data_IF_416943682275
#
_entry.id   IF_416943682275
#
_cell.length_a   1.000
_cell.length_b   1.000
_cell.length_c   1.000
_cell.angle_alpha   90.00
_cell.angle_beta   90.00
_cell.angle_gamma   90.00
#
_symmetry.space_group_name_H-M   'P 1'
#
loop_
_entity.id
_entity.type
_entity.pdbx_description
1 polymer ?
#
# COMPACT_ATOMS: atom_id res chain seq x y z
N UNK A 1 20.27 -12.32 8.39
CA UNK A 1 19.50 -13.57 7.65
C UNK A 1 20.21 -14.26 7.07
N UNK A 2 20.84 -15.02 6.04
CA UNK A 2 21.47 -15.86 5.90
C UNK A 2 22.44 -16.62 6.22
N UNK A 3 23.48 -15.89 7.10
CA UNK A 3 24.57 -16.07 8.00
C UNK A 3 24.04 -16.71 9.61
N UNK A 4 22.71 -15.58 10.21
CA UNK A 4 22.08 -16.48 10.98
C UNK A 4 20.89 -17.55 11.05
N UNK A 5 20.39 -17.69 9.79
CA UNK A 5 19.04 -18.49 10.04
C UNK A 5 17.75 -17.80 10.36
N UNK A 6 17.87 -16.76 10.98
CA UNK A 6 17.21 -15.53 11.55
C UNK A 6 16.43 -14.91 10.77
N UNK A 7 14.68 -14.94 10.22
CA UNK A 7 14.16 -13.96 9.45
C UNK A 7 12.70 -13.85 10.11
N UNK A 8 12.01 -12.76 9.97
CA UNK A 8 11.15 -12.72 9.88
C UNK A 8 10.03 -12.97 8.83
N UNK A 9 8.59 -13.37 9.60
CA UNK A 9 7.72 -13.69 8.48
C UNK A 9 7.10 -12.76 7.63
N UNK A 10 6.94 -11.69 8.03
CA UNK A 10 7.03 -10.51 7.14
C UNK A 10 8.07 -9.25 7.35
N UNK A 11 7.57 -8.39 6.40
CA UNK A 11 7.93 -7.02 6.06
C UNK A 11 7.02 -6.27 5.77
N UNK A 12 6.65 -5.07 6.99
CA UNK A 12 5.65 -3.69 6.06
C UNK A 12 6.70 -3.11 5.13
N UNK A 13 6.12 -2.32 4.43
CA UNK A 13 6.89 -1.31 3.73
C UNK A 13 6.42 -0.20 3.50
N UNK A 14 6.34 1.00 4.33
CA UNK A 14 5.57 1.86 4.52
C UNK A 14 5.75 3.20 3.76
N UNK A 15 5.48 3.38 2.65
CA UNK A 15 6.04 4.45 1.85
C UNK A 15 5.68 6.16 2.47
N UNK A 16 6.48 7.06 2.24
CA UNK A 16 6.38 8.39 2.68
C UNK A 16 5.21 8.87 2.28
N UNK A 17 4.39 8.13 1.35
CA UNK A 17 2.60 9.16 1.31
C UNK A 17 2.11 8.84 2.29
N UNK A 18 2.20 8.10 3.67
CA UNK A 18 1.68 7.68 4.60
C UNK A 18 0.51 8.82 4.95
N UNK A 19 -0.09 8.54 5.96
CA UNK A 19 -1.03 9.68 6.78
C UNK A 19 -0.42 9.42 8.28
N UNK A 20 -0.24 10.53 9.08
CA UNK A 20 -0.34 11.01 10.56
C UNK A 20 -1.39 11.51 11.04
N UNK A 21 -2.25 11.46 12.37
CA UNK A 21 -2.50 12.23 13.11
C UNK A 21 -1.83 13.20 13.66
N UNK A 22 -0.33 13.38 13.95
CA UNK A 22 0.35 14.57 14.22
C UNK A 22 1.45 14.14 14.05
N UNK A 23 2.30 15.21 13.21
CA UNK A 23 3.34 14.98 13.30
C UNK A 23 4.38 16.78 12.15
N UNK A 24 5.59 16.94 13.04
CA UNK A 24 6.04 18.08 12.03
C UNK A 24 5.78 18.43 10.41
N UNK A 25 5.64 19.33 10.10
CA UNK A 25 5.80 19.82 8.61
C UNK A 25 6.90 19.15 8.12
N UNK A 26 8.08 19.47 8.10
CA UNK A 26 9.31 19.08 7.90
C UNK A 26 9.74 17.11 7.67
N UNK A 27 9.00 16.74 8.67
CA UNK A 27 8.72 15.03 8.78
C UNK A 27 7.50 14.62 7.55
N UNK A 28 6.65 15.02 7.65
CA UNK A 28 5.37 14.81 6.99
C UNK A 28 5.75 15.21 5.28
N UNK A 29 6.57 16.30 4.99
CA UNK A 29 6.51 16.50 3.69
C UNK A 29 8.26 16.26 3.11
N UNK A 30 9.20 15.95 4.04
CA UNK A 30 10.60 15.92 3.02
C UNK A 30 11.32 14.97 3.70
N UNK A 31 10.71 13.90 4.64
CA UNK A 31 11.27 12.74 5.45
C UNK A 31 10.44 11.46 4.47
N UNK A 32 11.07 10.35 4.00
CA UNK A 32 10.99 9.24 3.50
C UNK A 32 10.68 8.77 1.70
N UNK A 33 10.68 7.82 1.43
CA UNK A 33 10.81 7.22 -0.13
C UNK A 33 9.88 6.85 -0.65
N UNK A 34 9.15 7.16 -1.77
CA UNK A 34 7.59 6.83 -2.48
C UNK A 34 8.11 5.07 -2.37
N UNK A 35 6.73 4.76 -2.72
CA UNK A 35 6.18 3.60 -1.56
C UNK A 35 6.99 2.88 -3.24
N UNK A 36 6.53 3.06 -4.28
CA UNK A 36 6.93 1.99 -5.57
C UNK A 36 8.22 1.45 -5.49
N UNK A 37 9.49 2.57 -5.57
CA UNK A 37 10.70 2.42 -5.55
C UNK A 37 11.60 1.62 -3.86
N UNK A 38 11.07 2.03 -3.13
CA UNK A 38 10.83 1.28 -1.44
C UNK A 38 10.52 -0.25 -1.87
N UNK A 39 9.51 -0.17 -2.26
CA UNK A 39 8.90 -1.41 -3.19
C UNK A 39 9.18 -2.68 -3.45
N UNK A 40 10.02 -2.01 -5.25
CA UNK A 40 10.54 -2.79 -5.54
C UNK A 40 12.22 -3.00 -5.31
N UNK A 41 12.31 -2.13 -4.05
CA UNK A 41 14.20 -2.48 -3.51
C UNK A 41 14.27 -3.49 -2.86
N UNK A 42 13.01 -3.24 -1.83
CA UNK A 42 12.80 -4.49 -0.64
C UNK A 42 12.47 -5.61 -1.50
N UNK A 43 12.02 -5.98 -2.30
CA UNK A 43 11.19 -7.42 -3.09
C UNK A 43 13.05 -7.62 -3.88
N UNK A 44 13.17 -6.68 -4.62
CA UNK A 44 14.60 -7.65 -4.78
C UNK A 44 15.66 -7.31 -4.31
N UNK A 45 15.89 -6.52 -2.90
CA UNK A 45 17.04 -7.03 -2.68
C UNK A 45 16.47 -8.73 -1.68
N UNK A 46 15.40 -8.94 -1.20
CA UNK A 46 14.58 -10.31 -0.65
C UNK A 46 14.90 -11.16 -1.72
N UNK A 47 14.48 -11.05 -3.20
CA UNK A 47 14.83 -12.20 -4.18
C UNK A 47 16.34 -12.00 -4.27
N UNK A 48 16.92 -11.56 -4.64
CA UNK A 48 18.65 -11.58 -4.69
C UNK A 48 19.36 -12.42 -3.72
N UNK A 49 19.00 -12.36 -2.22
CA UNK A 49 19.52 -12.95 -1.52
C UNK A 49 18.82 -14.73 -1.04
N UNK A 50 17.84 -14.74 -2.34
CA UNK A 50 16.94 -15.92 -2.29
C UNK A 50 16.28 -15.87 -0.94
N UNK A 51 15.36 -15.39 -0.03
CA UNK A 51 14.75 -14.64 0.86
C UNK A 51 13.58 -15.02 0.91
N UNK A 52 13.14 -13.91 -0.49
CA UNK A 52 11.64 -13.71 -0.93
C UNK A 52 10.57 -14.85 -0.52
N UNK A 53 10.76 -16.05 -1.17
CA UNK A 53 10.44 -17.16 -0.62
C UNK A 53 9.86 -17.88 0.73
N UNK A 54 10.63 -16.93 1.31
CA UNK A 54 10.35 -17.39 3.25
C UNK A 54 9.54 -15.92 3.94
N UNK A 55 9.69 -15.04 3.52
CA UNK A 55 9.78 -13.79 3.97
C UNK A 55 8.43 -12.65 3.18
N UNK A 56 6.78 -12.45 3.57
CA UNK A 56 5.58 -11.80 3.24
C UNK A 56 6.45 -10.30 3.16
N UNK A 57 5.83 -9.79 2.14
CA UNK A 57 5.76 -8.11 1.97
C UNK A 57 4.64 -7.66 2.23
N UNK A 58 4.41 -6.62 2.84
CA UNK A 58 3.22 -5.84 3.09
C UNK A 58 3.26 -4.52 2.74
N UNK A 59 2.92 -4.13 1.25
CA UNK A 59 2.81 -2.69 1.11
C UNK A 59 1.65 -1.23 1.83
N UNK A 60 2.58 -0.75 2.66
CA UNK A 60 1.28 0.51 3.12
C UNK A 60 1.98 1.99 2.65
N UNK A 61 1.24 2.54 1.99
CA UNK A 61 0.71 3.70 1.72
C UNK A 61 -0.23 4.38 0.46
N UNK A 62 -1.15 5.13 0.55
CA UNK A 62 -2.21 5.30 -0.34
C UNK A 62 -2.73 4.09 -1.16
N UNK A 63 -3.19 3.21 -0.94
CA UNK A 63 -3.81 2.33 -1.10
C UNK A 63 -5.47 2.25 -1.25
N UNK A 64 -6.09 3.02 -2.07
CA UNK A 64 -7.13 3.60 -2.47
C UNK A 64 -8.45 2.88 -3.40
N UNK A 65 -7.66 2.22 -4.32
CA UNK A 65 -8.16 1.38 -5.19
C UNK A 65 -8.22 -0.38 -5.45
N UNK A 66 -8.78 -1.18 -6.17
CA UNK A 66 -8.12 -2.13 -6.62
C UNK A 66 -7.28 -2.47 -7.24
N UNK A 67 -7.13 -1.19 -8.63
CA UNK A 67 -5.67 -0.59 -9.12
C UNK A 67 -4.74 -0.42 -8.42
N UNK A 68 -4.62 0.09 -7.35
CA UNK A 68 -3.77 0.25 -6.48
C UNK A 68 -3.02 -0.72 -5.59
N UNK A 69 -3.90 -1.76 -5.41
CA UNK A 69 -3.65 -3.15 -5.05
C UNK A 69 -2.64 -4.07 -6.31
N UNK A 70 -3.50 -4.07 -7.10
CA UNK A 70 -2.82 -4.93 -8.77
C UNK A 70 -1.51 -4.05 -8.77
N UNK A 71 -1.00 -2.64 -8.88
CA UNK A 71 -0.25 -2.12 -8.48
C UNK A 71 1.14 -2.47 -7.64
N UNK A 72 0.81 -2.70 -6.23
CA UNK A 72 1.49 -3.31 -5.31
C UNK A 72 1.98 -4.43 -5.44
N UNK A 73 0.94 -5.21 -5.85
CA UNK A 73 1.07 -6.36 -5.93
C UNK A 73 2.44 -6.77 -7.21
N UNK A 74 2.10 -6.47 -8.36
CA UNK A 74 2.56 -6.46 -9.58
C UNK A 74 4.36 -6.28 -8.99
N UNK A 75 4.93 -5.11 -7.97
CA UNK A 75 6.05 -4.45 -7.78
C UNK A 75 6.93 -5.67 -6.27
N UNK A 76 5.67 -6.33 -6.15
CA UNK A 76 6.55 -7.39 -5.22
C UNK A 76 5.42 -7.68 -3.98
N UNK A 77 4.25 -6.82 -3.78
CA UNK A 77 3.99 -6.91 -2.27
C UNK A 77 2.77 -8.69 -2.15
N UNK A 78 2.97 -9.07 -1.24
CA UNK A 78 2.16 -10.35 -1.17
C UNK A 78 0.65 -9.57 -0.18
N UNK A 79 0.78 -8.65 -0.04
CA UNK A 79 -0.26 -8.04 1.00
C UNK A 79 -0.66 -6.20 0.67
N UNK A 80 -1.41 -5.84 1.02
CA UNK A 80 -1.74 -4.33 1.12
C UNK A 80 -2.07 -4.02 2.44
N UNK A 81 -1.76 -2.85 3.24
CA UNK A 81 -2.45 -2.43 4.18
C UNK A 81 -3.34 -0.75 3.62
N UNK A 82 -4.35 -0.78 3.93
CA UNK A 82 -5.19 0.86 3.67
C UNK A 82 -5.89 1.28 5.06
N UNK A 83 -5.14 2.34 5.61
CA UNK A 83 -5.58 2.91 6.53
C UNK A 83 -6.32 4.38 6.10
N UNK A 84 -5.44 5.08 5.54
CA UNK A 84 -6.60 6.40 4.96
C UNK A 84 -7.93 6.04 4.09
N UNK A 85 -7.86 5.30 3.25
CA UNK A 85 -9.15 5.29 2.74
C UNK A 85 -10.43 4.69 3.84
N UNK A 86 -9.70 3.82 4.38
CA UNK A 86 -10.64 2.85 5.41
C UNK A 86 -11.03 4.16 6.70
N UNK A 87 -10.22 5.10 6.55
CA UNK A 87 -10.73 6.21 7.47
C UNK A 87 -11.96 7.33 7.03
N UNK A 88 -11.53 7.43 5.21
CA UNK A 88 -12.55 8.26 4.66
C UNK A 88 -14.06 7.02 4.30
N UNK A 89 -13.64 5.86 4.14
CA UNK A 89 -15.26 5.19 4.23
C UNK A 89 -15.80 5.60 5.11
N UNK A 90 -15.01 5.21 6.93
CA UNK A 90 -15.66 5.78 7.88
C UNK A 90 -16.36 6.80 7.99
N UNK A 91 -16.14 7.93 7.49
CA UNK A 91 -16.20 9.38 7.13
C UNK A 91 -15.17 10.64 7.37
N UNK A 92 -13.86 10.34 7.20
CA UNK A 92 -12.94 11.26 7.81
C UNK A 92 -13.31 11.99 5.89
N UNK A 93 -13.14 13.60 5.95
CA UNK A 93 -13.83 14.55 5.04
C UNK A 93 -12.14 15.37 4.72
N UNK A 94 -11.43 14.81 5.66
CA UNK A 94 -10.00 15.31 5.36
C UNK A 94 -9.79 16.68 5.72
N UNK A 95 -10.37 16.77 6.97
CA UNK A 95 -9.99 18.27 7.34
C UNK A 95 -8.59 18.91 7.96
N UNK A 96 -7.63 17.62 8.19
CA UNK A 96 -6.28 17.80 8.78
C UNK A 96 -6.50 18.10 10.21
N UNK A 97 -7.77 18.28 10.88
CA UNK A 97 -7.41 18.61 12.21
C UNK A 97 -7.29 17.17 13.45
N UNK A 98 -6.63 16.38 12.95
CA UNK A 98 -6.72 14.88 13.33
C UNK A 98 -5.80 15.45 14.78
N UNK A 99 -4.45 16.41 15.27
CA UNK A 99 -4.15 16.69 16.15
C UNK A 99 -4.65 17.60 16.97
N UNK A 100 -5.51 18.51 16.78
CA UNK A 100 -6.63 19.55 17.76
C UNK A 100 -7.47 18.48 18.78
N UNK A 101 -7.73 17.12 18.16
CA UNK A 101 -8.75 16.89 19.24
C UNK A 101 -10.37 17.34 18.85
N UNK A 102 -10.22 18.15 17.75
CA UNK A 102 -11.80 18.92 17.44
C UNK A 102 -12.04 18.18 16.25
N UNK A 103 -12.03 16.92 15.66
CA UNK A 103 -12.01 16.22 13.76
C UNK A 103 -13.59 16.28 14.19
N UNK A 104 -14.35 17.37 13.07
CA UNK A 104 -15.96 17.14 13.25
C UNK A 104 -16.81 16.18 12.80
N UNK A 105 -15.69 15.13 11.98
CA UNK A 105 -16.71 13.88 11.52
C UNK A 105 -16.52 12.78 13.01
N UNK A 106 -15.99 13.23 14.27
CA UNK A 106 -15.51 12.09 14.84
C UNK A 106 -14.63 11.26 15.09
N UNK A 107 -14.00 11.37 13.84
CA UNK A 107 -12.92 9.93 13.54
C UNK A 107 -11.57 10.26 14.36
N UNK A 108 -11.26 11.57 14.28
CA UNK A 108 -9.75 11.84 15.18
C UNK A 108 -9.74 12.57 15.97
N UNK A 109 -10.80 11.89 17.24
CA UNK A 109 -11.13 12.57 18.69
C UNK A 109 -11.12 11.86 19.63
N UNK A 110 -11.16 11.91 21.17
CA UNK A 110 -11.70 11.52 21.97
C UNK A 110 -12.71 12.33 22.89
N UNK A 111 -13.39 13.46 22.14
CA UNK A 111 -14.54 14.09 22.34
C UNK A 111 -15.54 13.42 22.34
N UNK A 112 -16.41 13.03 23.38
CA UNK A 112 -17.46 12.22 23.12
C UNK A 112 -18.84 12.63 22.83
N UNK A 113 -18.71 14.15 22.51
CA UNK A 113 -20.02 14.80 21.65
C UNK A 113 -19.49 14.64 20.42
N UNK A 114 -18.48 14.69 20.40
CA UNK A 114 -18.00 14.55 18.22
C UNK A 114 -17.88 12.58 17.95
N UNK A 115 -17.38 12.27 18.61
CA UNK A 115 -17.21 10.58 18.00
C UNK A 115 -18.88 10.04 17.89
N UNK A 116 -19.80 10.37 19.02
CA UNK A 116 -20.91 9.93 18.98
C UNK A 116 -21.53 9.87 17.64
N UNK A 117 -20.94 10.70 16.71
CA UNK A 117 -21.18 10.89 15.57
C UNK A 117 -20.91 9.75 14.24
N UNK A 118 -20.31 8.83 15.31
CA UNK A 118 -19.63 7.43 14.48
C UNK A 118 -20.50 6.60 15.01
N UNK A 119 -21.81 6.41 14.19
CA UNK A 119 -23.24 5.52 14.58
C UNK A 119 -22.43 4.22 13.73
N UNK A 120 -21.90 3.13 14.67
CA UNK A 120 -21.93 1.81 14.67
C UNK A 120 -22.50 1.30 13.06
N UNK A 121 -23.93 1.24 13.50
CA UNK A 121 -24.81 0.25 12.49
C UNK A 121 -24.62 1.22 11.26
N UNK A 122 -24.34 2.40 10.71
CA UNK A 122 -24.32 2.90 9.70
C UNK A 122 -23.05 2.46 9.24
N UNK A 123 -21.59 2.94 10.27
CA UNK A 123 -20.46 3.39 9.52
C UNK A 123 -19.88 1.70 8.92
N UNK A 124 -19.98 0.80 9.74
CA UNK A 124 -20.00 -0.74 9.77
C UNK A 124 -20.09 -0.80 8.07
N UNK A 125 -21.54 -0.75 7.33
CA UNK A 125 -21.72 -1.19 6.48
C UNK A 125 -20.80 -0.55 5.47
N UNK A 126 -20.41 1.05 5.67
CA UNK A 126 -19.35 1.94 4.71
C UNK A 126 -18.53 0.94 4.54
N UNK A 127 -17.85 1.04 5.39
CA UNK A 127 -16.33 0.46 5.49
C UNK A 127 -16.14 -1.33 5.08
N UNK A 128 -17.05 -1.70 4.98
CA UNK A 128 -17.18 -3.40 4.73
C UNK A 128 -17.37 -2.98 2.81
N UNK A 129 -18.42 -2.64 2.76
CA UNK A 129 -18.86 -2.17 1.42
C UNK A 129 -17.73 -1.27 0.59
N UNK A 130 -16.67 -0.91 1.19
CA UNK A 130 -15.50 0.27 0.39
C UNK A 130 -14.63 -1.15 0.22
N UNK A 131 -14.41 -2.05 1.42
CA UNK A 131 -13.15 -3.26 1.50
C UNK A 131 -13.63 -3.95 -0.04
N UNK A 132 -14.91 -4.81 0.44
CA UNK A 132 -15.55 -5.55 -0.71
C UNK A 132 -15.31 -5.29 -2.17
N UNK A 133 -15.79 -3.79 -2.39
CA UNK A 133 -15.60 -3.41 -4.00
C UNK A 133 -14.03 -2.91 -4.65
N UNK A 134 -13.39 -2.63 -3.13
CA UNK A 134 -12.07 -2.38 -3.78
C UNK A 134 -11.52 -3.69 -3.89
N UNK A 135 -11.76 -4.95 -3.19
CA UNK A 135 -11.34 -6.12 -3.57
C UNK A 135 -12.05 -6.36 -4.99
N UNK A 136 -13.11 -6.66 -5.10
CA UNK A 136 -13.66 -6.79 -6.33
C UNK A 136 -13.45 -6.41 -7.39
N UNK A 137 -13.27 -5.05 -7.32
CA UNK A 137 -12.15 -4.41 -8.61
C UNK A 137 -11.30 -4.79 -9.02
N UNK A 138 -10.46 -5.28 -7.92
CA UNK A 138 -9.26 -5.87 -8.41
C UNK A 138 -9.11 -6.85 -9.06
N UNK A 139 -9.91 -7.82 -8.51
CA UNK A 139 -10.48 -8.78 -9.28
C UNK A 139 -10.65 -8.81 -10.57
N UNK A 140 -11.47 -8.28 -11.31
CA UNK A 140 -12.20 -7.56 -12.26
C UNK A 140 -11.03 -7.08 -13.36
N UNK A 141 -9.71 -6.10 -12.56
CA UNK A 141 -9.04 -5.62 -13.50
C UNK A 141 -8.01 -6.70 -13.72
N UNK A 142 -7.80 -7.69 -12.76
CA UNK A 142 -6.71 -8.97 -13.39
C UNK A 142 -7.76 -10.21 -14.48
N UNK A 143 -8.85 -10.43 -14.10
CA UNK A 143 -9.78 -11.07 -14.49
C UNK A 143 -9.74 -10.18 -16.49
N UNK A 144 -10.39 -8.96 -16.52
CA UNK A 144 -9.77 -8.62 -17.88
C UNK A 144 -8.21 -8.07 -18.33
N UNK A 145 -7.43 -8.56 -17.86
CA UNK A 145 -6.11 -8.75 -18.09
C UNK A 145 -5.90 -10.07 -18.52
N UNK A 146 -6.74 -11.25 -17.85
CA UNK A 146 -6.33 -12.45 -18.25
C UNK A 146 -5.70 -13.53 -16.70
N UNK A 147 -5.77 -12.62 -16.05
CA UNK A 147 -4.41 -12.76 -14.86
C UNK A 147 -5.26 -13.77 -13.48
N UNK A 148 -4.94 -14.74 -13.61
CA UNK A 148 -6.55 -15.72 -12.97
C UNK A 148 -6.06 -15.74 -10.82
N UNK A 149 -4.43 -15.09 -10.85
CA UNK A 149 -4.49 -15.47 -9.27
C UNK A 149 -3.01 -14.37 -9.08
N UNK A 150 -3.44 -13.57 -7.75
CA UNK A 150 -2.34 -12.69 -7.66
C UNK A 150 -0.99 -12.67 -7.81
N UNK A 151 -0.75 -13.84 -7.39
CA UNK A 151 0.74 -14.41 -7.20
C UNK A 151 1.29 -14.49 -9.40
N UNK A 152 0.86 -14.18 -9.88
CA UNK A 152 0.37 -13.81 -11.71
C UNK A 152 0.89 -12.53 -11.77
N UNK A 153 0.76 -11.62 -11.27
CA UNK A 153 0.88 -10.41 -10.97
C UNK A 153 2.96 -10.36 -11.47
N UNK A 154 3.47 -9.65 -12.73
CA UNK A 154 4.34 -8.91 -12.89
C UNK A 154 4.60 -7.71 -13.34
N UNK A 155 5.84 -6.81 -13.00
CA UNK A 155 5.85 -5.94 -13.23
C UNK A 155 5.95 -5.80 -15.04
N UNK A 156 5.54 -6.53 -15.36
CA UNK A 156 5.46 -6.25 -17.05
C UNK A 156 3.91 -5.67 -17.16
N UNK A 157 3.38 -6.46 -16.74
CA UNK A 157 1.44 -6.13 -16.69
C UNK A 157 0.95 -4.71 -16.10
N UNK A 158 2.17 -3.76 -15.56
CA UNK A 158 1.68 -2.56 -15.35
C UNK A 158 2.47 -1.27 -16.04
N UNK A 159 2.00 -0.65 -17.35
CA UNK A 159 2.25 0.46 -17.99
C UNK A 159 1.83 1.73 -17.34
N UNK A 160 3.14 2.69 -17.40
CA UNK A 160 3.59 4.15 -17.18
C UNK A 160 3.78 5.04 -17.77
N UNK A 161 3.02 5.75 -17.91
CA UNK A 161 3.86 7.24 -19.03
C UNK A 161 4.42 7.96 -18.10
N UNK A 162 5.99 7.93 -18.77
CA UNK A 162 7.05 8.72 -17.43
C UNK A 162 7.37 10.19 -18.24
N UNK A 163 6.95 10.02 -19.52
CA UNK A 163 7.23 11.94 -19.88
C UNK A 163 5.82 11.32 -20.72
N UNK A 164 5.77 13.14 -21.67
CA UNK A 164 4.82 13.65 -22.81
C UNK A 164 4.67 12.52 -23.89
N UNK A 165 6.05 12.02 -24.61
CA UNK A 165 5.44 10.57 -25.60
C UNK A 165 6.39 9.18 -25.12
N UNK A 166 6.47 9.05 -23.46
CA UNK A 166 7.20 8.00 -23.27
C UNK A 166 5.89 7.31 -22.68
N UNK A 167 5.99 5.66 -22.80
CA UNK A 167 5.25 4.79 -21.61
C UNK A 167 6.32 3.99 -21.17
N UNK A 168 6.50 3.47 -20.12
CA UNK A 168 7.09 2.53 -19.49
C UNK A 168 6.55 1.68 -19.01
N UNK A 169 6.72 -0.36 -18.79
CA UNK A 169 6.43 -1.02 -18.01
C UNK A 169 7.40 -0.71 -16.40
N UNK A 170 6.80 -1.36 -15.57
CA UNK A 170 7.17 -1.30 -14.16
C UNK A 170 8.63 -2.29 -14.32
N UNK A 171 8.57 -3.31 -15.63
CA UNK A 171 9.67 -4.22 -15.66
C UNK A 171 10.70 -3.28 -15.89
N UNK A 172 10.56 -2.40 -17.03
CA UNK A 172 11.62 -1.46 -16.94
C UNK A 172 12.45 -0.11 -16.15
N UNK A 173 10.96 0.12 -15.21
CA UNK A 173 11.45 1.33 -14.43
C UNK A 173 12.33 0.73 -13.20
N UNK A 174 11.78 -0.46 -13.11
CA UNK A 174 12.20 -1.44 -11.79
C UNK A 174 12.84 -2.74 -12.49
N UNK A 175 13.86 -2.98 -12.92
CA UNK A 175 14.29 -4.32 -13.71
C UNK A 175 14.48 -5.16 -12.52
N UNK A 176 14.23 -6.35 -12.35
CA UNK A 176 14.36 -7.61 -11.44
C UNK A 176 15.62 -7.88 -11.24
N UNK A 177 16.41 -7.78 -9.98
CA UNK A 177 17.83 -8.59 -9.85
C UNK A 177 17.36 -10.13 -9.69
N UNK A 178 18.71 -11.09 -10.28
CA UNK A 178 18.28 -12.16 -10.51
C UNK A 178 18.38 -13.16 -9.28
N UNK A 179 18.05 -14.46 -8.59
CA UNK A 179 17.68 -14.85 -7.51
C UNK A 179 19.61 -15.36 -7.10
N UNK A 180 19.37 -15.03 -5.99
CA UNK A 180 20.86 -15.66 -5.86
C UNK A 180 21.87 -14.77 -6.09
N UNK A 181 21.66 -13.29 -6.55
CA UNK A 181 22.78 -12.59 -7.24
C UNK A 181 23.47 -11.57 -6.15
N UNK A 182 22.59 -11.67 -5.38
CA UNK A 182 23.63 -10.94 -4.21
C UNK A 182 24.21 -12.12 -3.12
N UNK A 183 23.97 -13.29 -3.35
CA UNK A 183 24.77 -14.47 -2.38
C UNK A 183 26.74 -14.48 -2.58
N UNK A 184 27.58 -13.94 -3.32
CA UNK A 184 28.67 -13.93 -3.89
C UNK A 184 29.28 -12.23 -4.23
#
# INVERSE_FOLDING_TARGET
MIKTGIQPDFITVDGGEGGTGAAPLEFSNSVGMPLRDALAFVYDTLHGFGLKKHIKIIASGKVHTGFDLVKNISLGADMCNAARAMMISLGCIQALECNTNTCPTGVATQNPDLYKGLNVDDKRVRVANFHHETIKAAVELMAAAGISHPDKLHRSHIYRRVSANQIQTYAEMYPYLLKGSLLE
#
